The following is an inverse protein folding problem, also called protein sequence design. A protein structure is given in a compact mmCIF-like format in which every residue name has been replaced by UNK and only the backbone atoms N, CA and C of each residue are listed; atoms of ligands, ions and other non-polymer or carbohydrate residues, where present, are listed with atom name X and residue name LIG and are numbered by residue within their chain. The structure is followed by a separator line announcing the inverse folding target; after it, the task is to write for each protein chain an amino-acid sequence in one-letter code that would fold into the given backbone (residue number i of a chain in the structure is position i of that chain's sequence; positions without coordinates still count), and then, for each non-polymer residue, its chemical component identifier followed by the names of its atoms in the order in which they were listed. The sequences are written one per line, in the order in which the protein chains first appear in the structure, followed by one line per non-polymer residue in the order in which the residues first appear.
data_IF_257491470314
#
_entry.id   IF_257491470314
#
_cell.length_a   1.000
_cell.length_b   1.000
_cell.length_c   1.000
_cell.angle_alpha   90.00
_cell.angle_beta   90.00
_cell.angle_gamma   90.00
#
_symmetry.space_group_name_H-M   'P 1'
#
loop_
_entity.id
_entity.type
_entity.pdbx_description
1 polymer ?
#
# COMPACT_ATOMS: atom_id res chain seq x y z
N UNK A 1 -0.15 8.04 -29.07
CA UNK A 1 -0.95 6.91 -27.94
C UNK A 1 -0.42 6.33 -27.88
N UNK A 2 0.59 6.45 -26.87
CA UNK A 2 1.44 4.83 -26.67
C UNK A 2 0.41 3.92 -26.38
N UNK A 3 0.78 2.44 -26.57
CA UNK A 3 0.05 1.21 -26.71
C UNK A 3 -0.10 0.37 -25.81
N UNK A 4 -0.76 0.18 -24.53
CA UNK A 4 -0.70 0.09 -23.30
C UNK A 4 -0.24 -1.35 -23.49
N UNK A 5 0.90 -1.59 -22.85
CA UNK A 5 1.23 -3.29 -22.72
C UNK A 5 0.51 -4.07 -22.67
N UNK A 6 0.36 -5.49 -23.40
CA UNK A 6 -1.02 -6.32 -23.37
C UNK A 6 -0.73 -6.96 -22.09
N UNK A 7 0.62 -7.19 -21.02
CA UNK A 7 0.45 -7.33 -19.79
C UNK A 7 -0.64 -6.61 -18.85
N UNK A 8 -0.33 -5.28 -19.02
CA UNK A 8 -1.04 -4.31 -18.13
C UNK A 8 -2.50 -4.30 -18.57
N UNK A 9 -2.96 -4.41 -19.60
CA UNK A 9 -3.97 -5.14 -19.94
C UNK A 9 -5.25 -6.09 -19.02
N UNK A 10 -4.18 -7.00 -19.29
CA UNK A 10 -4.27 -8.32 -18.58
C UNK A 10 -4.29 -8.27 -16.99
N UNK A 11 -3.71 -8.03 -16.31
CA UNK A 11 -3.40 -7.08 -15.00
C UNK A 11 -4.60 -6.49 -14.72
N UNK A 12 -4.97 -5.73 -15.27
CA UNK A 12 -6.41 -4.79 -15.20
C UNK A 12 -7.74 -5.86 -14.69
N UNK A 13 -7.62 -6.62 -16.29
CA UNK A 13 -8.74 -7.08 -16.28
C UNK A 13 -9.16 -8.92 -16.06
N UNK A 14 -8.25 -9.43 -15.35
CA UNK A 14 -8.06 -10.57 -14.92
C UNK A 14 -8.81 -10.61 -13.46
N UNK A 15 -9.86 -12.03 -13.45
CA UNK A 15 -9.95 -11.98 -12.08
C UNK A 15 -9.27 -12.84 -11.12
N UNK A 16 -8.77 -13.89 -12.07
CA UNK A 16 -7.74 -14.68 -11.31
C UNK A 16 -6.76 -14.24 -10.27
N UNK A 17 -6.78 -14.40 -9.16
CA UNK A 17 -6.20 -14.03 -8.29
C UNK A 17 -4.50 -14.62 -8.66
N UNK A 18 -4.11 -15.60 -8.80
CA UNK A 18 -2.94 -16.41 -9.38
C UNK A 18 -2.15 -15.51 -10.43
N UNK A 19 -2.58 -15.15 -11.67
CA UNK A 19 -2.62 -14.67 -12.72
C UNK A 19 -2.11 -12.99 -12.19
N UNK A 20 -2.93 -12.63 -11.59
CA UNK A 20 -3.28 -10.91 -11.09
C UNK A 20 -1.77 -10.56 -10.23
N UNK A 21 -1.36 -11.70 -9.13
CA UNK A 21 -0.05 -11.56 -8.29
C UNK A 21 1.33 -11.68 -9.35
N UNK A 22 0.77 -12.82 -10.26
CA UNK A 22 2.75 -12.94 -11.09
C UNK A 22 2.04 -12.08 -12.16
N UNK A 23 1.40 -11.59 -12.53
CA UNK A 23 1.54 -10.55 -13.33
C UNK A 23 2.09 -9.26 -12.55
N UNK A 24 1.57 -8.69 -11.58
CA UNK A 24 1.90 -7.71 -10.93
C UNK A 24 3.23 -7.34 -10.16
N UNK A 25 3.73 -8.87 -10.45
CA UNK A 25 5.28 -8.94 -9.73
C UNK A 25 6.21 -8.76 -10.42
N UNK A 26 5.93 -9.37 -11.47
CA UNK A 26 6.68 -9.85 -12.99
C UNK A 26 6.52 -8.29 -13.91
N UNK A 27 5.64 -7.21 -13.49
CA UNK A 27 5.36 -6.31 -14.14
C UNK A 27 6.38 -5.40 -13.29
N UNK A 28 6.52 -5.07 -12.02
CA UNK A 28 6.53 -4.36 -10.95
C UNK A 28 8.05 -4.17 -10.94
N UNK A 29 8.58 -5.32 -11.11
CA UNK A 29 10.01 -5.54 -11.72
C UNK A 29 10.86 -4.93 -13.26
N UNK A 30 9.89 -4.49 -13.67
CA UNK A 30 10.08 -3.07 -14.95
C UNK A 30 10.36 -2.39 -14.15
N UNK A 31 10.23 -1.72 -12.87
CA UNK A 31 9.90 -0.17 -13.03
C UNK A 31 9.50 0.66 -13.45
N UNK A 32 8.63 0.69 -14.60
CA UNK A 32 7.87 1.62 -15.83
C UNK A 32 6.65 2.35 -14.49
N UNK A 33 7.07 3.76 -14.36
CA UNK A 33 6.24 4.66 -13.91
C UNK A 33 4.47 4.08 -14.08
N UNK A 34 4.43 3.55 -15.35
CA UNK A 34 2.84 2.79 -15.57
C UNK A 34 2.35 1.66 -14.62
N UNK A 35 2.93 0.82 -14.52
CA UNK A 35 3.10 0.42 -14.19
C UNK A 35 2.32 0.20 -12.34
N UNK A 36 3.23 1.20 -11.87
CA UNK A 36 3.06 1.80 -10.56
C UNK A 36 1.34 2.68 -10.35
N UNK A 37 1.36 3.40 -11.52
CA UNK A 37 0.01 3.83 -11.30
C UNK A 37 -0.91 2.94 -11.39
N UNK A 38 -1.01 1.71 -12.48
CA UNK A 38 -1.89 0.58 -12.12
C UNK A 38 -1.72 -0.54 -10.97
N UNK A 39 -0.56 -0.27 -10.41
CA UNK A 39 -0.94 -0.99 -8.96
C UNK A 39 -1.70 0.03 -8.13
N UNK A 40 -1.28 1.11 -7.84
CA UNK A 40 -2.52 2.27 -7.11
C UNK A 40 -3.41 1.85 -7.23
N UNK A 41 -4.47 1.66 -8.69
CA UNK A 41 -5.85 1.17 -9.10
C UNK A 41 -6.16 0.06 -8.24
N UNK A 42 -5.64 -0.62 -8.38
CA UNK A 42 -5.80 -1.96 -8.53
C UNK A 42 -5.91 -2.14 -6.43
N UNK A 43 -5.00 -1.56 -5.67
CA UNK A 43 -4.92 -1.33 -4.43
C UNK A 43 -6.36 -0.75 -4.17
N UNK A 44 -6.81 0.02 -4.57
CA UNK A 44 -7.75 1.13 -4.17
C UNK A 44 -9.39 0.32 -4.78
N UNK A 45 -9.55 -0.97 -5.44
CA UNK A 45 -10.52 -1.38 -5.95
C UNK A 45 -11.10 -2.32 -4.75
N UNK A 46 -12.46 -1.95 -4.70
CA UNK A 46 -13.03 -2.51 -3.66
C UNK A 46 -13.61 -4.53 -3.26
N UNK A 47 -13.31 -4.39 -4.52
CA UNK A 47 -14.17 -6.36 -4.74
C UNK A 47 -12.02 -6.97 -4.43
N UNK A 48 -11.39 -5.92 -4.33
CA UNK A 48 -9.65 -6.79 -4.33
C UNK A 48 -9.24 -6.46 -2.79
N UNK A 49 -10.30 -6.02 -2.07
CA UNK A 49 -9.88 -5.49 -0.64
C UNK A 49 -9.23 -6.67 0.30
N UNK A 50 -9.38 -7.83 -0.13
CA UNK A 50 -9.08 -9.32 0.91
C UNK A 50 -7.84 -9.62 -0.13
N UNK A 51 -7.70 -9.49 -1.39
CA UNK A 51 -6.75 -10.19 -2.27
C UNK A 51 -5.78 -9.39 -2.98
N UNK A 52 -5.41 -8.29 -1.97
CA UNK A 52 -4.07 -7.26 -2.89
C UNK A 52 -2.77 -7.33 -1.94
N UNK A 53 -2.36 -8.43 -1.11
CA UNK A 53 -1.25 -8.17 -0.78
C UNK A 53 -0.39 -8.50 -1.57
N UNK A 54 -0.27 -9.21 -2.28
CA UNK A 54 0.80 -8.83 -3.05
C UNK A 54 0.84 -7.90 -4.31
N UNK A 55 0.00 -7.07 -4.54
CA UNK A 55 -0.06 -5.40 -5.02
C UNK A 55 0.62 -4.54 -4.25
N UNK A 56 0.35 -4.64 -3.04
CA UNK A 56 0.98 -3.77 -2.07
C UNK A 56 2.79 -4.41 -1.99
N UNK A 57 2.97 -5.74 -1.99
CA UNK A 57 4.30 -6.17 -1.90
C UNK A 57 4.77 -5.26 -3.81
N UNK A 58 4.07 -5.33 -4.24
CA UNK A 58 4.51 -4.43 -5.59
C UNK A 58 4.85 -3.34 -5.91
N UNK A 59 4.53 -2.56 -5.05
CA UNK A 59 5.03 -1.25 -4.61
C UNK A 59 6.27 -0.99 -3.80
N UNK A 60 7.16 -2.13 -3.25
CA UNK A 60 8.48 -1.99 -2.95
C UNK A 60 9.47 -2.06 -3.86
N UNK A 61 9.30 -2.26 -5.43
CA UNK A 61 10.08 -1.82 -6.59
C UNK A 61 9.86 0.01 -6.48
N UNK A 62 9.21 0.42 -6.22
CA UNK A 62 9.21 2.17 -6.57
C UNK A 62 9.62 3.17 -5.22
N UNK A 63 9.74 4.27 -5.66
CA UNK A 63 9.64 5.39 -4.20
C UNK A 63 7.91 5.60 -3.82
N UNK A 64 7.80 5.26 -2.93
CA UNK A 64 6.59 5.07 -1.97
C UNK A 64 6.50 6.43 -1.19
N UNK A 65 7.72 7.59 -1.28
CA UNK A 65 7.45 8.55 -0.64
C UNK A 65 6.30 9.03 -0.78
N UNK A 66 5.70 9.95 -2.09
CA UNK A 66 4.39 10.02 -2.33
C UNK A 66 3.19 9.32 -1.99
N UNK A 67 3.52 8.02 -1.88
CA UNK A 67 1.82 7.43 -1.53
C UNK A 67 1.93 7.19 -0.05
N UNK A 68 2.70 7.83 1.06
CA UNK A 68 2.78 7.18 2.38
C UNK A 68 1.65 7.24 3.01
N UNK A 69 0.50 8.38 2.86
CA UNK A 69 -0.93 8.14 3.40
C UNK A 69 -1.28 7.25 2.93
N UNK A 70 -1.33 6.58 1.88
CA UNK A 70 -1.82 5.46 0.92
C UNK A 70 -1.62 4.32 2.11
N UNK A 71 -0.34 4.09 2.40
CA UNK A 71 0.31 3.24 2.96
C UNK A 71 -0.28 3.45 4.18
N UNK A 72 -0.28 4.29 4.94
CA UNK A 72 -0.67 4.29 6.43
C UNK A 72 -2.30 4.09 6.53
N UNK A 73 -3.23 4.25 5.47
CA UNK A 73 -4.64 3.81 5.45
C UNK A 73 -4.53 2.45 5.51
N UNK A 74 -3.71 1.89 4.58
CA UNK A 74 -3.54 0.50 4.32
C UNK A 74 -3.42 -0.43 5.56
N UNK A 75 -2.43 0.07 6.07
CA UNK A 75 -1.91 -0.68 7.45
C UNK A 75 -3.34 -0.32 8.88
N UNK A 76 -3.97 0.53 8.70
CA UNK A 76 -5.10 0.71 9.55
C UNK A 76 -6.43 0.24 8.95
N UNK A 77 -6.40 -0.25 7.49
CA UNK A 77 -7.88 -0.86 7.61
C UNK A 77 -7.26 -2.30 6.80
N UNK A 78 -6.39 -2.32 5.96
CA UNK A 78 -6.07 -3.77 5.57
C UNK A 78 -6.13 -4.86 6.26
N UNK A 79 -6.54 -6.05 5.40
CA UNK A 79 -6.32 -7.32 6.05
C UNK A 79 -4.55 -7.66 6.58
N UNK A 80 -4.40 -8.62 6.95
CA UNK A 80 -3.29 -8.95 8.16
C UNK A 80 -2.42 -8.81 7.05
N UNK A 81 -2.25 -9.68 5.85
CA UNK A 81 -1.25 -9.24 4.79
C UNK A 81 -1.19 -7.71 4.86
N UNK A 82 -1.97 -7.15 3.95
CA UNK A 82 -1.99 -6.19 3.67
C UNK A 82 -1.55 -4.48 4.60
N UNK A 83 -2.07 -4.80 5.72
CA UNK A 83 -1.08 -4.11 6.74
C UNK A 83 -0.07 -4.33 6.60
N UNK A 84 0.65 -5.77 7.03
CA UNK A 84 2.12 -5.97 6.83
C UNK A 84 3.09 -5.65 5.85
N UNK A 85 2.51 -6.14 5.04
CA UNK A 85 3.09 -5.12 3.14
C UNK A 85 3.29 -3.67 3.45
N UNK A 86 2.33 -2.78 3.81
CA UNK A 86 2.31 -1.56 4.07
C UNK A 86 3.13 -0.80 4.97
N UNK A 87 2.95 -1.47 5.99
CA UNK A 87 3.84 -1.08 7.35
C UNK A 87 5.21 -1.12 6.81
N UNK A 88 5.52 -2.25 6.69
CA UNK A 88 7.44 -2.55 5.62
C UNK A 88 7.30 -1.31 4.82
N UNK A 89 6.56 -0.88 4.19
CA UNK A 89 7.00 -0.24 3.25
C UNK A 89 7.15 1.37 3.73
N UNK A 90 6.12 1.86 4.52
CA UNK A 90 6.01 3.10 5.60
C UNK A 90 7.46 3.07 6.07
N UNK A 91 7.55 2.11 7.12
CA UNK A 91 8.34 1.97 7.55
C UNK A 91 10.30 2.46 7.09
N UNK A 92 10.69 1.87 5.68
CA UNK A 92 11.58 2.07 4.81
C UNK A 92 11.35 3.88 4.69
N UNK A 93 10.37 4.73 4.71
CA UNK A 93 10.65 6.40 4.69
C UNK A 93 11.58 6.90 5.41
N UNK A 94 12.42 7.26 5.37
CA UNK A 94 13.18 8.05 6.52
C UNK A 94 12.68 8.96 7.10
N UNK A 95 12.02 9.81 6.29
CA UNK A 95 11.38 11.02 6.26
C UNK A 95 10.44 11.60 5.99
N UNK A 96 8.77 12.49 6.43
CA UNK A 96 8.35 12.39 6.04
C UNK A 96 7.65 13.65 6.85
N UNK A 97 7.19 14.77 5.93
CA UNK A 97 7.00 16.08 6.68
C UNK A 97 5.96 16.87 5.86
N UNK A 98 5.37 18.46 6.75
CA UNK A 98 4.48 18.88 6.11
C UNK A 98 3.16 18.53 6.39
N UNK A 99 2.25 18.37 5.20
CA UNK A 99 0.72 18.11 5.35
C UNK A 99 0.56 16.59 5.01
N UNK A 100 1.35 16.08 4.40
CA UNK A 100 1.30 14.34 4.47
C UNK A 100 1.86 13.68 5.87
N UNK A 101 2.53 14.42 6.59
CA UNK A 101 3.33 13.98 8.06
C UNK A 101 1.85 14.20 8.92
N UNK A 102 0.76 15.34 8.90
CA UNK A 102 -0.16 15.85 9.71
C UNK A 102 -0.59 14.74 9.40
N UNK A 103 -1.37 14.86 8.03
CA UNK A 103 -2.63 13.85 7.87
C UNK A 103 -2.15 12.11 8.75
N UNK A 104 -1.06 12.04 8.54
CA UNK A 104 -0.65 10.21 8.67
C UNK A 104 -0.60 10.41 10.26
N UNK A 105 -0.38 11.73 10.95
CA UNK A 105 -0.35 11.25 12.48
C UNK A 105 -1.84 11.21 12.81
N UNK A 106 -2.66 12.22 12.07
CA UNK A 106 -3.72 11.99 12.51
C UNK A 106 -4.60 11.17 12.20
N UNK A 107 -4.56 9.98 11.02
CA UNK A 107 -5.22 8.93 10.63
C UNK A 107 -4.45 8.21 12.22
N UNK A 108 -3.61 7.96 12.45
CA UNK A 108 -2.74 6.67 13.11
C UNK A 108 -3.95 7.14 14.74
N UNK A 109 -3.65 8.34 14.84
CA UNK A 109 -4.06 8.54 16.07
C UNK A 109 -5.58 8.32 16.45
N UNK A 110 -6.49 8.64 15.41
CA UNK A 110 -7.93 8.43 15.15
C UNK A 110 -8.14 6.73 15.56
N UNK A 111 -7.44 5.98 14.75
CA UNK A 111 -7.72 4.44 14.11
C UNK A 111 -7.47 4.02 16.19
N UNK A 112 -6.39 4.60 16.18
CA UNK A 112 -5.70 3.76 17.69
C UNK A 112 -6.77 4.34 18.68
N UNK A 113 -7.79 5.16 18.95
CA UNK A 113 -8.65 5.57 19.68
C UNK A 113 -9.95 4.71 19.54
N UNK A 114 -10.16 3.71 18.97
CA UNK A 114 -10.89 2.58 18.27
C UNK A 114 -11.07 1.72 19.06
N UNK A 115 -11.94 1.34 20.22
CA UNK A 115 -12.50 0.39 21.24
C UNK A 115 -11.85 -1.35 20.46
N UNK A 116 -12.21 -1.51 19.18
CA UNK A 116 -12.03 -2.65 18.86
C UNK A 116 -11.12 -2.46 17.45
N UNK A 117 -9.83 -3.30 18.01
CA UNK A 117 -8.79 -2.70 17.13
C UNK A 117 -8.14 -4.22 17.02
N UNK A 118 -7.52 -4.81 16.02
CA UNK A 118 -6.59 -6.07 16.88
C UNK A 118 -5.17 -5.65 17.19
N UNK A 119 -4.82 -6.13 18.04
CA UNK A 119 -3.49 -6.37 18.99
C UNK A 119 -2.55 -6.09 17.92
N UNK A 120 -2.48 -6.31 16.85
CA UNK A 120 -1.06 -6.84 16.13
C UNK A 120 -1.16 -5.67 14.76
N UNK A 121 -2.28 -4.91 14.81
CA UNK A 121 -2.51 -3.60 14.05
C UNK A 121 -1.95 -2.35 14.89
N UNK A 122 -2.33 -2.55 16.39
CA UNK A 122 -2.28 -1.41 17.29
C UNK A 122 -0.66 -1.23 17.19
N UNK A 123 0.40 -2.23 17.56
CA UNK A 123 1.53 -2.89 17.31
C UNK A 123 2.29 -1.99 16.14
N UNK A 124 1.65 -2.04 14.68
CA UNK A 124 2.11 -1.67 13.70
C UNK A 124 1.66 0.23 13.53
N UNK A 125 0.78 0.12 14.42
CA UNK A 125 0.05 1.74 14.09
C UNK A 125 0.83 2.13 15.15
N UNK A 126 1.35 2.12 16.50
CA UNK A 126 2.51 2.57 17.47
C UNK A 126 3.59 2.81 16.88
N UNK A 127 4.12 1.70 16.19
CA UNK A 127 5.45 1.93 15.55
C UNK A 127 5.57 3.14 14.51
N UNK A 128 5.02 3.28 13.36
CA UNK A 128 4.77 4.62 13.02
C UNK A 128 4.57 5.53 13.65
N UNK A 129 3.82 5.46 14.76
CA UNK A 129 3.69 6.93 15.26
C UNK A 129 4.91 7.17 15.87
N UNK A 130 5.89 6.33 16.20
CA UNK A 130 7.19 6.49 16.69
C UNK A 130 7.88 7.28 16.04
N UNK A 131 7.60 7.08 14.17
CA UNK A 131 8.52 8.04 13.32
C UNK A 131 8.09 9.78 13.49
N UNK A 132 7.12 10.45 14.27
CA UNK A 132 6.72 11.87 14.09
C UNK A 132 7.19 12.06 15.94
N UNK A 133 7.47 11.42 16.79
CA UNK A 133 8.35 11.26 17.99
C UNK A 133 9.77 12.24 17.61
N UNK A 134 9.68 13.72 17.38
CA UNK A 134 10.88 14.03 17.70
C UNK A 134 11.44 14.33 18.71
#
# INVERSE_FOLDING_TARGET
MEKESDGLRELKATSDPSIRNDLALNLAQTREPEVLEVLIELIKRPDLKDSRGTLVHGLGFYDCKPHFNLLVELVTTGNWEVAHEAYTLASAINKISGPQAETAYATLTRYSEKHEIEEWRKDLMMKLLRLFDN
#
